data_IF_369010081765
#
_entry.id   IF_369010081765
#
_cell.length_a   1.000
_cell.length_b   1.000
_cell.length_c   1.000
_cell.angle_alpha   90.00
_cell.angle_beta   90.00
_cell.angle_gamma   90.00
#
_symmetry.space_group_name_H-M   'P 1'
#
loop_
_entity.id
_entity.type
_entity.pdbx_description
1 polymer ?
#
# COMPACT_ATOMS: atom_id res chain seq x y z
N UNK A 1 0.10 -11.36 -22.61
CA UNK A 1 -0.75 -10.49 -22.41
C UNK A 1 -2.25 -11.06 -22.97
N UNK A 2 -2.91 -11.93 -23.68
CA UNK A 2 -4.25 -12.25 -24.23
C UNK A 2 -4.64 -13.24 -22.89
N UNK A 3 -4.10 -14.07 -22.32
CA UNK A 3 -4.69 -14.58 -21.33
C UNK A 3 -4.65 -13.92 -20.04
N UNK A 4 -4.19 -12.96 -19.51
CA UNK A 4 -4.64 -11.66 -18.99
C UNK A 4 -5.84 -10.99 -19.31
N UNK A 5 -6.28 -10.45 -20.65
CA UNK A 5 -7.10 -9.75 -21.78
C UNK A 5 -8.49 -10.88 -21.19
N UNK A 6 -8.12 -12.29 -21.56
CA UNK A 6 -9.64 -13.24 -21.68
C UNK A 6 -9.97 -13.22 -19.91
N UNK A 7 -9.32 -13.40 -19.05
CA UNK A 7 -9.33 -13.14 -17.35
C UNK A 7 -10.10 -12.21 -17.13
N UNK A 8 -9.49 -10.73 -17.60
CA UNK A 8 -10.38 -9.49 -17.49
C UNK A 8 -11.78 -9.74 -18.29
N UNK A 9 -12.05 -10.08 -19.27
CA UNK A 9 -12.89 -10.21 -20.02
C UNK A 9 -14.31 -11.19 -19.62
N UNK A 10 -13.81 -12.20 -18.51
CA UNK A 10 -14.54 -12.95 -18.00
C UNK A 10 -14.67 -12.52 -16.16
N UNK A 11 -14.71 -11.55 -16.10
CA UNK A 11 -14.77 -10.96 -14.92
C UNK A 11 -13.73 -11.63 -13.56
N UNK A 12 -12.78 -12.10 -13.98
CA UNK A 12 -11.82 -13.20 -13.09
C UNK A 12 -10.97 -11.72 -12.38
N UNK A 13 -10.07 -10.47 -12.73
CA UNK A 13 -9.84 -9.40 -12.62
C UNK A 13 -10.15 -7.79 -13.04
N UNK A 14 -9.75 -7.13 -12.26
CA UNK A 14 -9.74 -5.91 -12.83
C UNK A 14 -8.20 -5.54 -13.11
N UNK A 15 -7.49 -5.77 -13.39
CA UNK A 15 -5.87 -5.31 -13.33
C UNK A 15 -5.58 -4.38 -14.42
N UNK A 16 -5.03 -3.66 -14.56
CA UNK A 16 -4.56 -2.63 -15.98
C UNK A 16 -3.33 -3.01 -16.44
N UNK A 17 -3.37 -3.80 -17.48
CA UNK A 17 -1.76 -4.37 -17.94
C UNK A 17 -1.67 -3.78 -19.34
N UNK A 18 -0.07 -2.89 -19.21
CA UNK A 18 0.40 -2.33 -20.42
C UNK A 18 1.43 -3.23 -20.93
N UNK A 19 1.60 -3.38 -22.26
CA UNK A 19 2.60 -3.91 -22.44
C UNK A 19 3.75 -3.21 -23.49
N UNK A 20 5.27 -3.87 -23.46
CA UNK A 20 6.38 -2.72 -24.15
C UNK A 20 7.27 -3.58 -25.03
N UNK A 21 7.49 -3.73 -26.03
CA UNK A 21 8.69 -4.79 -26.63
C UNK A 21 9.00 -4.01 -27.90
N UNK A 22 10.31 -3.91 -28.42
CA UNK A 22 11.34 -3.95 -29.77
C UNK A 22 10.55 -4.76 -30.67
N UNK A 23 10.69 -4.69 -32.07
CA UNK A 23 10.46 -5.52 -33.07
C UNK A 23 11.58 -6.21 -34.00
N UNK A 24 12.75 -6.02 -33.32
CA UNK A 24 14.19 -6.24 -33.89
C UNK A 24 14.14 -7.86 -33.54
N UNK A 25 14.41 -8.54 -33.73
CA UNK A 25 14.72 -10.05 -33.57
C UNK A 25 15.41 -9.89 -32.46
N UNK A 26 14.70 -10.78 -31.43
CA UNK A 26 15.03 -10.71 -29.97
C UNK A 26 16.62 -11.53 -30.22
N UNK A 27 17.48 -10.89 -30.77
CA UNK A 27 19.22 -11.45 -30.42
C UNK A 27 19.00 -11.21 -28.85
N UNK A 28 19.63 -12.15 -28.22
CA UNK A 28 20.20 -11.77 -26.95
C UNK A 28 20.65 -11.09 -26.93
N UNK A 29 20.54 -9.88 -26.11
CA UNK A 29 21.24 -7.82 -25.77
C UNK A 29 22.69 -9.24 -25.53
N UNK A 30 23.53 -8.21 -25.88
CA UNK A 30 24.79 -8.72 -25.47
C UNK A 30 25.26 -7.95 -24.03
N UNK A 31 24.16 -6.66 -23.74
CA UNK A 31 24.06 -6.18 -22.51
C UNK A 31 23.36 -6.87 -21.50
N UNK A 32 22.30 -7.59 -22.11
CA UNK A 32 22.15 -8.42 -21.01
C UNK A 32 22.69 -9.95 -20.84
N UNK A 33 23.78 -10.36 -21.67
CA UNK A 33 24.73 -11.57 -21.17
C UNK A 33 26.01 -11.22 -21.16
N UNK A 34 26.40 -9.81 -21.01
CA UNK A 34 27.41 -9.73 -20.13
C UNK A 34 28.74 -10.08 -21.18
N UNK A 35 29.35 -8.85 -21.53
CA UNK A 35 30.81 -8.60 -22.33
C UNK A 35 31.53 -9.68 -21.89
N UNK A 36 31.91 -10.77 -21.83
CA UNK A 36 32.97 -12.09 -21.52
C UNK A 36 32.71 -12.35 -22.77
N UNK A 37 34.28 -13.19 -23.71
CA UNK A 37 33.87 -14.63 -24.50
C UNK A 37 34.03 -15.74 -23.57
N UNK A 38 32.64 -15.91 -23.58
CA UNK A 38 32.49 -17.70 -23.45
C UNK A 38 32.66 -18.59 -24.53
N UNK A 39 33.02 -19.41 -24.46
CA UNK A 39 33.15 -21.17 -25.53
C UNK A 39 32.11 -21.54 -25.54
N UNK A 40 31.24 -21.71 -26.74
CA UNK A 40 29.80 -21.85 -27.59
C UNK A 40 29.23 -23.33 -27.14
N UNK A 41 29.63 -24.38 -26.06
CA UNK A 41 29.94 -25.33 -26.52
C UNK A 41 28.73 -26.25 -25.80
N UNK A 42 27.74 -25.29 -24.38
CA UNK A 42 26.50 -25.91 -24.68
C UNK A 42 24.97 -25.63 -25.38
N UNK A 43 25.02 -26.34 -25.98
CA UNK A 43 23.98 -26.71 -27.09
C UNK A 43 22.46 -25.49 -26.68
N UNK A 44 22.79 -24.87 -28.05
CA UNK A 44 21.80 -23.71 -27.55
C UNK A 44 20.52 -24.38 -28.33
N UNK A 45 18.95 -24.59 -27.36
CA UNK A 45 17.86 -24.63 -28.22
C UNK A 45 17.30 -23.69 -29.08
N UNK A 46 16.74 -25.02 -30.25
CA UNK A 46 16.75 -24.12 -31.69
C UNK A 46 15.85 -22.89 -31.42
N UNK A 47 16.13 -21.61 -32.03
CA UNK A 47 15.17 -20.64 -31.75
C UNK A 47 13.85 -20.77 -32.25
N UNK A 48 13.09 -20.41 -31.56
CA UNK A 48 11.47 -20.54 -31.76
C UNK A 48 11.30 -18.95 -32.97
N UNK A 49 11.11 -19.23 -34.16
CA UNK A 49 10.96 -18.68 -35.42
C UNK A 49 9.01 -18.00 -35.04
N UNK A 50 9.11 -16.83 -34.39
CA UNK A 50 7.96 -15.99 -34.30
C UNK A 50 8.26 -15.05 -35.47
N UNK A 51 7.62 -14.92 -36.30
CA UNK A 51 7.79 -13.78 -37.55
C UNK A 51 7.61 -12.28 -36.99
N UNK A 52 8.36 -11.67 -37.36
CA UNK A 52 8.54 -10.28 -37.30
C UNK A 52 7.31 -9.48 -37.39
N UNK A 53 6.48 -10.37 -38.24
CA UNK A 53 5.12 -9.61 -38.57
C UNK A 53 3.69 -9.90 -37.58
N UNK A 54 4.02 -11.16 -36.98
CA UNK A 54 3.09 -11.46 -35.92
C UNK A 54 3.20 -10.23 -34.77
N UNK A 55 4.70 -9.80 -34.27
CA UNK A 55 5.05 -9.57 -33.14
C UNK A 55 4.85 -7.67 -33.08
N UNK A 56 4.38 -7.00 -34.41
CA UNK A 56 4.19 -5.88 -34.28
C UNK A 56 2.56 -5.90 -34.68
N UNK A 57 2.20 -6.85 -35.51
CA UNK A 57 0.36 -6.83 -34.98
C UNK A 57 -0.17 -6.83 -33.39
N UNK A 58 0.61 -8.12 -33.01
CA UNK A 58 0.30 -8.20 -31.70
C UNK A 58 0.42 -6.89 -30.70
N UNK A 59 1.55 -6.29 -31.01
CA UNK A 59 1.50 -4.76 -30.23
C UNK A 59 0.71 -3.66 -30.48
N UNK A 60 0.34 -3.42 -31.77
CA UNK A 60 -0.83 -2.82 -32.04
C UNK A 60 -1.81 -2.87 -31.54
N UNK A 61 -2.20 -4.07 -31.55
CA UNK A 61 -3.78 -4.37 -30.76
C UNK A 61 -3.79 -3.88 -29.28
N UNK A 62 -2.23 -4.47 -28.56
CA UNK A 62 -2.08 -4.04 -27.04
C UNK A 62 -2.04 -2.70 -27.60
N UNK A 63 -1.40 -1.59 -28.17
CA UNK A 63 -1.77 -0.48 -28.24
C UNK A 63 -3.31 0.37 -28.18
N UNK A 64 -4.20 -0.80 -29.38
CA UNK A 64 -5.33 -0.27 -29.53
C UNK A 64 -6.26 -0.25 -27.99
N UNK A 65 -5.78 -2.09 -27.48
CA UNK A 65 -6.74 -1.57 -26.51
C UNK A 65 -6.37 -0.55 -25.44
N UNK A 66 -5.01 0.00 -25.12
CA UNK A 66 -4.17 0.77 -23.58
C UNK A 66 -5.13 2.36 -24.63
N UNK A 67 -5.20 2.74 -25.68
CA UNK A 67 -5.67 3.82 -26.33
C UNK A 67 -7.30 3.60 -26.06
N UNK A 68 -8.27 2.54 -25.65
CA UNK A 68 -9.48 2.66 -25.55
C UNK A 68 -9.56 2.55 -23.65
N UNK A 69 -8.32 1.85 -23.13
CA UNK A 69 -8.29 2.21 -21.76
C UNK A 69 -8.01 3.67 -21.12
N UNK A 70 -7.20 4.09 -21.90
CA UNK A 70 -6.73 5.61 -21.64
C UNK A 70 -7.23 6.88 -22.18
N UNK A 71 -7.98 6.71 -23.13
CA UNK A 71 -8.56 7.77 -23.90
C UNK A 71 -7.69 8.42 -24.58
N UNK A 72 -6.36 7.41 -25.06
CA UNK A 72 -5.28 7.99 -25.76
C UNK A 72 -5.21 7.76 -27.11
N UNK A 73 -4.21 8.41 -27.86
CA UNK A 73 -4.14 7.75 -29.38
C UNK A 73 -2.91 7.50 -30.02
N UNK A 74 -2.35 6.86 -29.40
CA UNK A 74 -1.30 5.74 -29.81
C UNK A 74 -0.52 5.12 -30.99
N UNK A 75 0.65 5.07 -31.71
CA UNK A 75 0.90 4.48 -32.97
C UNK A 75 1.99 3.83 -33.08
N UNK A 76 2.08 2.32 -33.70
CA UNK A 76 3.14 2.02 -33.80
C UNK A 76 3.81 2.68 -35.51
N UNK A 77 3.04 3.16 -35.96
CA UNK A 77 3.34 3.30 -37.37
C UNK A 77 5.13 4.20 -37.48
N UNK A 78 5.11 5.40 -36.75
CA UNK A 78 6.06 6.20 -36.76
C UNK A 78 6.49 6.41 -35.39
N UNK A 79 8.15 5.91 -35.19
CA UNK A 79 8.73 6.23 -34.02
C UNK A 79 8.43 7.07 -32.85
N UNK A 80 8.33 8.44 -33.61
CA UNK A 80 7.42 9.19 -32.45
C UNK A 80 6.19 8.54 -31.53
N UNK A 81 5.68 8.04 -31.95
CA UNK A 81 4.31 7.10 -31.80
C UNK A 81 4.98 6.38 -30.48
N UNK A 82 5.96 5.75 -30.99
CA UNK A 82 6.63 4.53 -29.98
C UNK A 82 6.90 5.23 -28.67
N UNK A 83 7.25 6.43 -28.88
CA UNK A 83 8.22 7.29 -28.05
C UNK A 83 7.59 7.74 -26.94
N UNK A 84 6.18 8.35 -27.68
CA UNK A 84 5.33 9.04 -26.68
C UNK A 84 4.41 7.62 -26.14
N UNK A 85 4.07 6.49 -26.70
CA UNK A 85 3.87 5.34 -25.92
C UNK A 85 4.57 4.92 -24.88
N UNK A 86 5.67 4.87 -25.10
CA UNK A 86 6.63 4.85 -24.12
C UNK A 86 7.18 5.92 -23.10
N UNK A 87 6.65 7.04 -23.26
CA UNK A 87 6.73 8.29 -22.38
C UNK A 87 5.79 8.10 -21.33
N UNK A 88 4.05 7.72 -21.98
CA UNK A 88 2.97 7.64 -21.03
C UNK A 88 3.14 6.81 -20.42
N UNK A 89 3.31 5.74 -20.56
CA UNK A 89 3.34 4.17 -19.44
C UNK A 89 4.37 5.02 -18.70
N UNK A 90 5.60 5.07 -18.75
CA UNK A 90 6.83 5.60 -17.71
C UNK A 90 6.27 6.80 -16.80
N UNK A 91 5.38 7.75 -17.56
CA UNK A 91 4.88 8.85 -16.65
C UNK A 91 3.54 7.93 -15.89
N UNK A 92 2.93 7.39 -16.66
CA UNK A 92 1.90 7.05 -15.54
C UNK A 92 2.58 6.16 -14.39
N UNK A 93 3.06 5.06 -14.69
CA UNK A 93 3.76 4.59 -13.34
C UNK A 93 4.79 5.68 -12.24
N UNK A 94 5.63 6.59 -13.03
CA UNK A 94 5.57 7.59 -11.91
C UNK A 94 4.72 8.29 -11.24
N UNK A 95 4.07 8.58 -12.06
CA UNK A 95 2.79 9.30 -11.38
C UNK A 95 1.70 8.75 -10.76
N UNK A 96 2.14 7.49 -10.49
CA UNK A 96 1.43 6.45 -9.17
C UNK A 96 2.03 7.32 -7.93
N UNK A 97 3.31 7.80 -7.68
CA UNK A 97 4.16 7.83 -6.47
C UNK A 97 3.30 9.42 -6.20
N UNK A 98 2.27 10.13 -7.23
CA UNK A 98 1.74 11.36 -6.34
C UNK A 98 0.93 11.30 -5.20
N UNK A 99 0.02 11.87 -4.41
CA UNK A 99 -0.93 11.95 -3.36
C UNK A 99 -2.21 11.61 -4.32
N UNK A 100 -2.44 12.65 -5.45
CA UNK A 100 -3.71 12.93 -6.02
C UNK A 100 -3.57 12.00 -7.65
N UNK A 101 -2.56 10.44 -7.06
CA UNK A 101 -2.69 9.74 -8.50
C UNK A 101 -3.86 9.32 -8.75
N UNK A 102 -4.44 9.47 -9.89
CA UNK A 102 -6.04 8.72 -10.19
C UNK A 102 -5.89 7.64 -10.52
N UNK A 103 -6.86 6.86 -10.16
CA UNK A 103 -7.13 5.57 -10.48
C UNK A 103 -7.38 5.25 -11.69
N UNK A 104 -8.69 5.73 -12.64
CA UNK A 104 -8.46 5.98 -13.76
C UNK A 104 -6.83 5.70 -14.71
N UNK A 105 -5.64 6.27 -14.33
CA UNK A 105 -4.49 6.22 -14.50
C UNK A 105 -3.45 5.00 -14.18
N UNK A 106 -4.56 3.97 -13.35
CA UNK A 106 -3.43 3.38 -12.68
C UNK A 106 -3.06 2.38 -14.19
N UNK A 107 -1.90 1.78 -13.60
CA UNK A 107 -1.11 0.63 -14.68
C UNK A 107 -0.55 -0.29 -13.20
N UNK A 108 -1.13 -1.71 -13.53
CA UNK A 108 -1.03 -2.69 -12.44
C UNK A 108 0.46 -3.45 -12.76
N UNK A 109 0.28 -4.07 -13.84
CA UNK A 109 1.32 -4.89 -14.34
C UNK A 109 1.92 -4.28 -15.78
N UNK A 110 3.36 -4.31 -15.62
CA UNK A 110 3.77 -3.96 -17.39
C UNK A 110 4.68 -5.42 -17.69
N UNK A 111 4.02 -5.91 -19.06
CA UNK A 111 4.88 -6.96 -19.61
C UNK A 111 6.17 -6.04 -20.55
N UNK A 112 7.20 -6.71 -20.07
CA UNK A 112 8.29 -5.67 -20.75
C UNK A 112 9.66 -7.43 -21.43
N UNK A 113 10.41 -6.75 -22.45
CA UNK A 113 11.28 -7.85 -23.07
C UNK A 113 12.60 -7.35 -22.36
N UNK A 114 13.12 -6.74 -22.92
CA UNK A 114 14.65 -5.98 -22.52
C UNK A 114 14.32 -4.35 -21.98
N UNK A 115 12.89 -3.91 -22.70
CA UNK A 115 12.63 -2.35 -22.70
C UNK A 115 12.53 -1.87 -20.84
N UNK A 116 12.54 -0.78 -20.29
CA UNK A 116 12.65 -0.82 -18.62
C UNK A 116 13.26 -1.44 -18.05
N UNK A 117 14.17 -2.42 -18.28
CA UNK A 117 14.79 -2.97 -17.29
C UNK A 117 16.57 -2.13 -17.17
N UNK A 118 16.61 -0.84 -18.19
CA UNK A 118 17.37 -0.41 -17.86
C UNK A 118 16.68 1.13 -17.19
N UNK A 119 17.78 2.23 -17.27
CA UNK A 119 17.43 3.74 -17.11
C UNK A 119 15.93 3.58 -16.77
N UNK A 120 14.58 2.72 -16.47
CA UNK A 120 13.86 3.41 -16.06
C UNK A 120 13.28 3.47 -14.04
N UNK A 121 13.03 4.46 -13.49
CA UNK A 121 12.71 4.51 -12.22
C UNK A 121 11.29 4.97 -11.48
N UNK A 122 10.85 4.39 -10.94
CA UNK A 122 9.82 3.98 -9.97
C UNK A 122 9.94 3.80 -8.41
N UNK A 123 9.49 4.18 -7.74
CA UNK A 123 10.03 4.52 -6.37
C UNK A 123 9.04 2.85 -5.63
N UNK A 124 7.43 3.52 -5.87
CA UNK A 124 6.52 2.36 -5.83
C UNK A 124 6.55 0.93 -6.04
N UNK A 125 7.59 0.60 -7.44
CA UNK A 125 7.43 -0.26 -8.08
C UNK A 125 8.26 -1.61 -7.17
N UNK A 126 7.41 -2.42 -6.45
CA UNK A 126 8.54 -3.49 -5.27
C UNK A 126 8.31 -4.79 -5.74
N UNK A 127 8.10 -5.47 -7.03
CA UNK A 127 7.96 -6.80 -7.20
C UNK A 127 8.17 -6.92 -9.05
N UNK A 128 9.14 -7.65 -9.07
CA UNK A 128 9.59 -8.16 -10.34
C UNK A 128 9.75 -9.51 -10.66
N UNK A 129 8.58 -9.86 -11.68
CA UNK A 129 8.39 -11.09 -11.89
C UNK A 129 9.39 -11.47 -13.53
N UNK A 130 10.24 -12.21 -13.22
CA UNK A 130 10.84 -12.99 -14.09
C UNK A 130 10.87 -14.05 -14.93
N UNK A 131 10.06 -14.42 -15.77
CA UNK A 131 10.80 -15.09 -16.63
C UNK A 131 11.88 -14.79 -17.81
N UNK A 132 13.22 -14.70 -17.45
CA UNK A 132 14.05 -14.43 -18.68
C UNK A 132 15.01 -15.00 -17.83
N UNK A 133 16.46 -15.63 -18.99
CA UNK A 133 17.67 -15.98 -18.64
C UNK A 133 18.35 -14.21 -18.53
N UNK A 134 18.83 -14.02 -17.15
CA UNK A 134 19.60 -12.90 -16.38
C UNK A 134 20.48 -13.22 -16.18
N UNK A 135 21.93 -12.16 -16.88
CA UNK A 135 22.74 -12.99 -16.46
C UNK A 135 23.36 -11.10 -15.82
N UNK A 136 24.67 -11.33 -15.02
CA UNK A 136 25.84 -10.21 -14.66
C UNK A 136 24.89 -9.25 -14.35
N UNK A 137 25.42 -8.06 -15.12
CA UNK A 137 25.17 -6.64 -14.99
C UNK A 137 23.73 -6.40 -15.68
N UNK A 138 23.08 -7.56 -16.08
CA UNK A 138 21.55 -7.20 -16.95
C UNK A 138 20.56 -7.66 -15.51
N UNK A 139 21.09 -8.71 -14.99
CA UNK A 139 20.63 -9.05 -13.85
C UNK A 139 20.81 -8.12 -12.87
N UNK A 140 21.74 -7.51 -12.22
CA UNK A 140 21.56 -6.25 -10.86
C UNK A 140 21.20 -5.48 -11.43
N UNK A 141 21.01 -5.03 -12.60
CA UNK A 141 20.08 -3.44 -13.50
C UNK A 141 19.02 -4.15 -13.20
N UNK A 142 18.53 -5.22 -13.71
CA UNK A 142 16.99 -4.95 -13.47
C UNK A 142 16.38 -5.70 -11.98
N UNK A 143 17.23 -6.20 -11.17
CA UNK A 143 16.88 -6.34 -9.54
C UNK A 143 16.62 -4.90 -9.06
N UNK A 144 18.12 -3.83 -9.19
CA UNK A 144 17.76 -2.86 -8.39
C UNK A 144 16.49 -2.25 -9.23
N UNK A 145 15.60 -2.32 -9.57
CA UNK A 145 14.04 -1.51 -10.39
C UNK A 145 13.24 -1.85 -9.16
N UNK A 146 13.44 -2.70 -8.43
CA UNK A 146 12.70 -2.95 -7.41
C UNK A 146 13.13 -2.09 -5.86
N UNK A 147 14.27 -1.88 -5.34
CA UNK A 147 15.09 -1.80 -3.94
C UNK A 147 14.85 -0.59 -4.34
N UNK A 148 14.38 0.73 -5.06
CA UNK A 148 14.02 2.13 -4.59
C UNK A 148 13.33 2.48 -3.11
N UNK A 149 14.15 3.21 -2.28
CA UNK A 149 13.71 3.57 -1.00
C UNK A 149 12.31 4.02 -1.29
N UNK A 150 11.69 3.96 -0.52
CA UNK A 150 10.26 4.98 -0.61
C UNK A 150 9.66 5.65 0.90
N UNK A 151 9.76 4.65 1.67
CA UNK A 151 9.07 4.55 3.18
C UNK A 151 9.90 3.62 4.08
N UNK A 152 9.90 3.35 5.35
CA UNK A 152 9.56 2.15 6.13
C UNK A 152 8.42 1.19 5.79
N UNK A 153 7.41 1.46 5.06
CA UNK A 153 6.87 0.38 4.95
C UNK A 153 7.55 -0.58 3.69
N UNK A 154 8.48 0.12 2.45
CA UNK A 154 9.25 -0.64 1.51
C UNK A 154 10.83 -1.22 1.72
N UNK A 155 10.61 -2.20 2.88
CA UNK A 155 12.02 -2.27 3.52
C UNK A 155 12.80 -3.31 2.08
N UNK A 156 11.90 -3.81 1.09
CA UNK A 156 12.72 -4.52 0.24
C UNK A 156 12.53 -4.48 -1.50
N UNK A 157 13.36 -5.08 -2.04
CA UNK A 157 12.14 -5.42 -3.81
C UNK A 157 12.02 -6.95 -3.87
N UNK A 158 10.99 -7.15 -4.39
CA UNK A 158 10.47 -8.56 -4.55
C UNK A 158 10.46 -8.83 -6.10
N UNK A 159 11.72 -10.41 -6.11
CA UNK A 159 11.95 -10.71 -7.61
C UNK A 159 11.30 -12.26 -7.46
N UNK A 160 10.49 -12.36 -7.89
CA UNK A 160 9.67 -13.81 -8.45
C UNK A 160 10.33 -14.50 -9.66
N UNK A 161 11.34 -15.34 -9.89
CA UNK A 161 11.29 -16.21 -10.80
C UNK A 161 11.30 -17.59 -11.26
N UNK A 162 10.37 -17.29 -12.56
CA UNK A 162 10.18 -18.69 -13.28
C UNK A 162 10.98 -20.03 -13.39
N UNK A 163 11.96 -18.93 -13.90
CA UNK A 163 13.61 -20.16 -13.91
C UNK A 163 14.78 -19.90 -13.00
N UNK A 164 15.66 -21.27 -12.76
CA UNK A 164 16.35 -21.13 -11.91
C UNK A 164 17.48 -20.42 -12.23
N UNK A 165 17.44 -18.90 -10.99
CA UNK A 165 18.25 -17.81 -11.62
C UNK A 165 19.66 -17.92 -10.76
N UNK A 166 19.43 -18.99 -9.46
CA UNK A 166 19.88 -18.77 -8.44
C UNK A 166 22.09 -18.83 -8.69
N UNK A 167 22.15 -19.47 -9.55
CA UNK A 167 23.32 -19.92 -9.88
C UNK A 167 24.43 -18.55 -10.50
N UNK A 168 23.27 -18.04 -11.37
CA UNK A 168 23.66 -16.37 -12.46
C UNK A 168 23.06 -15.36 -11.39
N UNK A 169 22.80 -15.27 -10.19
CA UNK A 169 22.34 -14.32 -9.25
C UNK A 169 23.62 -13.90 -8.50
N UNK A 170 24.20 -15.63 -7.98
CA UNK A 170 25.02 -15.40 -7.10
C UNK A 170 26.73 -15.43 -7.45
N UNK A 171 26.67 -15.60 -9.42
CA UNK A 171 27.79 -15.24 -10.16
C UNK A 171 27.88 -13.96 -10.20
N UNK A 172 26.73 -12.91 -11.04
CA UNK A 172 26.57 -11.85 -11.05
C UNK A 172 26.89 -11.16 -9.36
N UNK A 173 26.31 -11.39 -8.27
CA UNK A 173 27.47 -10.72 -6.71
C UNK A 173 28.46 -10.98 -6.87
N UNK A 174 29.32 -12.11 -7.05
CA UNK A 174 30.52 -12.14 -6.28
C UNK A 174 31.24 -11.42 -7.61
N UNK A 175 31.08 -10.41 -8.45
CA UNK A 175 31.56 -10.17 -9.41
C UNK A 175 31.56 -8.54 -9.48
N UNK A 176 30.41 -8.11 -7.98
CA UNK A 176 29.90 -6.92 -7.66
C UNK A 176 29.95 -6.44 -6.30
N UNK A 177 30.42 -7.58 -5.44
CA UNK A 177 30.38 -7.24 -4.13
C UNK A 177 31.29 -8.70 -3.71
N UNK A 178 31.67 -8.01 -2.60
CA UNK A 178 32.90 -8.89 -1.42
C UNK A 178 32.16 -10.46 -1.29
N UNK A 179 32.57 -11.59 -1.22
CA UNK A 179 31.60 -12.86 -0.54
C UNK A 179 30.91 -12.93 0.65
N UNK A 180 31.06 -12.30 1.73
CA UNK A 180 30.55 -11.79 2.92
C UNK A 180 29.38 -10.53 2.59
N UNK A 181 29.32 -10.16 1.35
CA UNK A 181 27.76 -9.09 1.30
C UNK A 181 26.95 -10.09 0.76
N UNK A 182 27.17 -11.19 0.85
CA UNK A 182 25.94 -12.03 0.42
C UNK A 182 24.54 -11.78 1.17
N UNK A 183 25.00 -11.83 2.41
CA UNK A 183 23.94 -12.02 3.71
C UNK A 183 23.28 -10.25 3.49
N UNK A 184 24.29 -9.59 3.20
CA UNK A 184 23.82 -8.04 3.10
C UNK A 184 22.94 -7.73 2.33
N UNK A 185 22.89 -8.14 0.98
CA UNK A 185 22.16 -8.29 -0.01
C UNK A 185 20.53 -9.17 -0.33
N UNK A 186 20.77 -10.12 -0.02
CA UNK A 186 19.31 -11.60 0.31
C UNK A 186 18.46 -11.14 1.70
N UNK A 187 17.94 -11.48 1.58
CA UNK A 187 16.97 -11.72 2.89
C UNK A 187 17.24 -13.03 3.10
N UNK A 188 17.37 -12.97 4.27
CA UNK A 188 17.48 -14.42 5.03
C UNK A 188 16.66 -15.74 4.88
N UNK A 189 16.71 -16.80 4.27
CA UNK A 189 15.51 -17.81 4.25
C UNK A 189 14.31 -17.65 5.34
N UNK A 190 13.40 -18.38 4.85
CA UNK A 190 12.04 -18.33 5.66
C UNK A 190 12.22 -19.16 7.03
N UNK A 191 12.77 -19.90 7.19
CA UNK A 191 13.07 -20.97 8.37
C UNK A 191 13.91 -19.67 9.62
N UNK A 192 15.16 -19.11 8.98
CA UNK A 192 16.19 -18.35 9.58
C UNK A 192 15.29 -17.37 10.25
N UNK A 193 14.70 -16.36 9.47
CA UNK A 193 13.31 -15.50 9.88
C UNK A 193 12.56 -15.61 11.17
N UNK A 194 12.07 -17.13 10.71
CA UNK A 194 10.88 -17.87 11.73
C UNK A 194 11.62 -17.89 12.91
N UNK A 195 12.92 -18.38 12.78
CA UNK A 195 13.83 -18.44 14.04
C UNK A 195 14.42 -17.63 14.96
N UNK A 196 14.81 -16.13 14.09
CA UNK A 196 14.87 -15.04 14.63
C UNK A 196 13.62 -14.22 14.99
N UNK A 197 12.28 -14.39 14.39
CA UNK A 197 11.12 -13.66 15.06
C UNK A 197 10.87 -14.41 16.62
N UNK A 198 10.67 -15.83 16.43
CA UNK A 198 10.55 -16.74 17.59
C UNK A 198 11.63 -15.63 18.93
N UNK A 199 12.40 -15.97 18.37
CA UNK A 199 14.26 -15.49 20.15
C UNK A 199 13.32 -14.02 20.25
N UNK A 200 12.53 -12.96 19.29
CA UNK A 200 12.60 -11.41 19.84
C UNK A 200 10.98 -11.87 20.52
N UNK A 201 10.54 -12.72 19.91
CA UNK A 201 8.79 -12.74 20.44
C UNK A 201 8.97 -13.06 22.02
N UNK A 202 10.28 -14.24 22.22
CA UNK A 202 10.51 -14.40 23.15
C UNK A 202 10.91 -13.57 24.16
N UNK A 203 11.52 -12.40 23.88
CA UNK A 203 12.00 -11.22 24.35
C UNK A 203 10.94 -10.71 25.08
N UNK A 204 9.80 -10.35 23.84
CA UNK A 204 8.56 -9.00 24.19
C UNK A 204 8.15 -10.32 25.14
N UNK A 205 7.65 -11.75 25.46
CA UNK A 205 6.93 -12.34 26.28
C UNK A 205 7.72 -12.22 27.18
N UNK A 206 8.70 -12.07 27.99
CA UNK A 206 9.67 -11.69 29.20
C UNK A 206 9.32 -10.66 29.41
N UNK A 207 9.75 -9.19 29.04
CA UNK A 207 9.19 -8.02 29.22
C UNK A 207 7.72 -8.08 29.95
N UNK A 208 6.71 -8.19 29.06
CA UNK A 208 5.10 -8.11 28.99
C UNK A 208 4.64 -9.53 28.96
N UNK A 209 4.79 -10.84 29.90
CA UNK A 209 3.92 -11.82 29.19
C UNK A 209 2.46 -11.79 28.69
N UNK A 210 1.84 -11.29 29.20
CA UNK A 210 0.95 -10.95 28.89
C UNK A 210 0.14 -9.51 27.49
N UNK A 211 -0.81 -9.75 27.33
CA UNK A 211 -1.11 -8.04 26.34
C UNK A 211 -1.16 -7.00 27.85
N UNK A 212 -2.53 -7.63 29.14
CA UNK A 212 -2.33 -6.70 29.75
C UNK A 212 -1.25 -6.33 30.26
N UNK A 213 -0.18 -7.07 30.47
CA UNK A 213 0.94 -6.57 31.46
C UNK A 213 1.86 -5.63 30.86
N UNK A 214 1.37 -5.28 29.54
CA UNK A 214 2.19 -3.78 29.05
C UNK A 214 1.40 -2.73 29.59
N UNK A 215 -0.03 -2.76 29.85
CA UNK A 215 -0.52 -1.51 30.76
C UNK A 215 0.29 -1.18 32.37
N UNK A 216 0.78 -2.20 32.77
CA UNK A 216 1.27 -2.56 33.85
C UNK A 216 3.10 -2.22 34.19
N UNK A 217 3.41 -2.09 32.98
CA UNK A 217 4.97 -1.33 32.83
C UNK A 217 4.96 -0.10 33.46
N UNK A 218 5.40 0.53 34.60
CA UNK A 218 5.72 1.16 34.90
C UNK A 218 6.89 2.17 35.05
N UNK A 219 7.73 1.10 34.90
CA UNK A 219 9.35 1.97 35.06
C UNK A 219 9.47 2.48 33.04
N UNK A 220 10.03 3.33 32.86
CA UNK A 220 10.55 3.78 31.71
C UNK A 220 11.77 3.16 31.18
N UNK A 221 12.63 2.31 31.58
CA UNK A 221 13.33 1.19 31.30
C UNK A 221 12.62 0.32 30.53
N UNK A 222 11.11 -0.24 31.38
CA UNK A 222 11.04 -1.68 31.53
C UNK A 222 10.08 -1.44 29.89
N UNK A 223 9.16 0.17 29.70
CA UNK A 223 8.94 0.49 28.91
C UNK A 223 9.59 0.70 27.45
N UNK A 224 11.04 1.39 27.60
CA UNK A 224 12.23 1.04 26.60
C UNK A 224 11.92 0.00 25.72
N UNK A 225 12.49 -1.19 26.89
CA UNK A 225 12.74 -2.48 26.28
C UNK A 225 11.93 -2.92 25.40
N UNK A 226 10.32 -3.18 26.02
CA UNK A 226 9.15 -3.49 25.22
C UNK A 226 8.94 -2.88 23.71
N UNK A 227 9.06 -1.58 23.73
CA UNK A 227 9.05 -0.94 22.75
C UNK A 227 10.29 -1.47 21.74
N UNK A 228 11.72 -1.16 21.66
CA UNK A 228 12.42 -1.79 21.05
C UNK A 228 12.60 -3.19 21.12
N UNK A 229 11.87 -4.35 21.84
CA UNK A 229 11.85 -5.52 21.17
C UNK A 229 10.21 -5.60 20.31
N UNK A 230 9.48 -4.76 20.49
CA UNK A 230 7.94 -4.95 19.70
C UNK A 230 8.80 -4.33 18.44
N UNK A 231 9.17 -3.33 18.24
CA UNK A 231 9.32 -2.58 17.13
C UNK A 231 10.50 -3.64 16.24
N UNK A 232 11.45 -4.03 16.61
CA UNK A 232 12.31 -5.56 16.00
C UNK A 232 10.89 -6.84 15.56
N UNK A 233 10.29 -7.09 16.44
CA UNK A 233 9.48 -8.31 16.38
C UNK A 233 8.18 -7.32 14.80
N UNK A 234 7.78 -6.28 14.99
CA UNK A 234 7.32 -5.89 13.97
C UNK A 234 7.55 -5.69 12.59
N UNK A 235 9.22 -5.31 12.48
CA UNK A 235 9.96 -5.56 11.31
C UNK A 235 10.46 -7.09 10.79
N UNK A 236 10.62 -7.87 11.38
CA UNK A 236 10.53 -9.08 11.09
C UNK A 236 9.27 -9.51 10.65
N UNK A 237 7.89 -9.80 11.00
CA UNK A 237 7.19 -9.83 11.12
C UNK A 237 6.35 -9.46 9.34
N UNK A 238 6.72 -8.14 9.58
CA UNK A 238 6.47 -7.41 7.98
C UNK A 238 7.35 -8.32 6.91
N UNK A 239 8.53 -8.83 7.32
CA UNK A 239 9.71 -8.80 6.26
C UNK A 239 8.87 -10.15 6.02
N UNK A 240 8.57 -11.27 7.03
CA UNK A 240 7.99 -12.78 7.04
C UNK A 240 6.85 -12.55 5.92
N UNK A 241 5.77 -11.49 5.82
CA UNK A 241 4.18 -11.31 5.25
C UNK A 241 4.76 -11.48 4.00
N UNK A 242 6.19 -11.18 4.00
CA UNK A 242 6.18 -10.66 2.02
C UNK A 242 6.58 -12.26 1.21
N UNK A 243 6.64 -13.39 2.44
CA UNK A 243 7.16 -15.14 1.84
C UNK A 243 5.78 -15.78 1.43
N UNK A 244 5.79 -16.28 0.31
CA UNK A 244 4.53 -17.00 -0.38
C UNK A 244 4.08 -17.95 0.47
N UNK A 245 4.84 -18.55 1.41
CA UNK A 245 4.94 -19.50 2.51
C UNK A 245 4.48 -19.12 3.92
N UNK A 246 4.09 -17.66 3.76
CA UNK A 246 3.85 -17.37 5.47
C UNK A 246 2.36 -17.94 5.87
N UNK A 247 2.75 -18.26 7.17
CA UNK A 247 2.07 -18.85 7.31
C UNK A 247 1.77 -18.05 9.30
N UNK A 248 0.60 -17.89 10.20
CA UNK A 248 0.71 -17.23 11.54
C UNK A 248 1.32 -18.87 12.51
N UNK A 249 0.47 -20.00 11.95
CA UNK A 249 0.56 -21.29 12.61
C UNK A 249 2.17 -21.51 12.72
N UNK A 250 3.03 -20.97 11.94
CA UNK A 250 4.48 -21.48 12.17
C UNK A 250 4.95 -20.30 13.18
N UNK A 251 4.42 -19.77 13.98
CA UNK A 251 4.62 -18.52 15.07
C UNK A 251 4.28 -18.81 16.04
N UNK A 252 5.20 -18.14 17.18
CA UNK A 252 5.12 -18.71 18.61
C UNK A 252 3.67 -17.88 19.41
N UNK A 253 3.21 -16.70 18.38
CA UNK A 253 2.06 -15.88 18.91
C UNK A 253 1.08 -16.02 17.81
N UNK A 254 -0.09 -16.02 17.56
CA UNK A 254 -1.32 -16.03 17.10
C UNK A 254 -1.31 -13.84 16.39
N UNK A 255 -1.59 -13.87 15.39
CA UNK A 255 -2.50 -12.35 14.99
C UNK A 255 -3.40 -12.07 16.05
N UNK A 256 -4.24 -12.87 16.61
CA UNK A 256 -4.86 -12.12 17.84
C UNK A 256 -4.09 -11.49 18.61
N UNK A 257 -3.25 -12.50 19.06
CA UNK A 257 -2.39 -11.74 20.02
C UNK A 257 -1.21 -10.92 19.86
N UNK A 258 -0.90 -11.10 18.32
CA UNK A 258 0.36 -9.64 18.17
C UNK A 258 -0.56 -8.36 18.24
N UNK A 259 -2.20 -8.60 17.62
CA UNK A 259 -2.72 -7.11 17.18
C UNK A 259 -3.11 -6.34 18.50
N UNK A 260 -2.73 -7.88 19.95
CA UNK A 260 -3.54 -7.24 20.79
C UNK A 260 -1.97 -6.60 21.80
N UNK A 261 -0.90 -6.82 21.69
CA UNK A 261 0.19 -6.44 21.74
C UNK A 261 0.43 -4.70 20.94
N UNK A 262 0.00 -4.77 19.88
CA UNK A 262 0.10 -3.65 18.69
C UNK A 262 -0.27 -2.50 19.24
N UNK A 263 -1.92 -2.82 19.85
CA UNK A 263 -2.78 -1.97 20.76
C UNK A 263 -1.97 -1.08 21.77
N UNK A 264 -1.42 -2.02 23.04
CA UNK A 264 -0.72 -1.53 23.92
C UNK A 264 0.39 -1.06 23.35
N UNK A 265 1.26 -1.21 22.34
CA UNK A 265 2.06 -0.14 22.18
C UNK A 265 1.67 1.24 21.34
N UNK A 266 0.36 0.90 20.81
CA UNK A 266 0.24 2.23 19.97
C UNK A 266 -0.31 3.44 21.37
N UNK A 267 -1.04 2.49 22.82
CA UNK A 267 -1.54 3.20 23.54
C UNK A 267 -0.37 3.50 24.47
N UNK A 268 0.59 2.95 24.80
CA UNK A 268 2.20 3.11 25.47
C UNK A 268 2.57 4.79 24.47
N UNK A 269 2.57 4.66 23.19
CA UNK A 269 3.18 5.97 22.42
C UNK A 269 2.06 7.34 22.94
N UNK A 270 0.78 6.92 23.04
CA UNK A 270 0.08 8.11 22.96
C UNK A 270 0.35 8.62 24.76
N UNK A 271 0.46 7.86 25.84
CA UNK A 271 0.83 8.39 27.54
C UNK A 271 2.24 8.73 27.00
N UNK A 272 3.23 8.26 26.46
CA UNK A 272 4.65 9.16 26.11
C UNK A 272 4.55 10.35 25.50
N UNK A 273 3.79 10.68 24.26
CA UNK A 273 3.53 11.80 23.89
C UNK A 273 2.97 12.61 24.92
N UNK A 274 1.95 12.45 25.45
CA UNK A 274 0.84 13.55 26.57
C UNK A 274 1.90 13.61 27.53
N UNK A 275 2.57 12.84 27.83
CA UNK A 275 3.88 13.22 29.29
C UNK A 275 5.16 13.77 28.60
N UNK A 276 5.44 13.66 27.47
CA UNK A 276 6.50 14.78 26.41
C UNK A 276 5.56 16.44 26.28
N UNK A 277 4.74 16.65 26.77
CA UNK A 277 4.28 17.97 26.71
C UNK A 277 4.15 18.50 28.19
N UNK A 278 4.47 17.75 29.60
CA UNK A 278 4.72 18.16 30.81
C UNK A 278 6.31 17.84 31.55
N UNK A 279 6.34 16.97 30.95
CA UNK A 279 7.84 16.94 31.61
C UNK A 279 9.24 17.46 30.74
N UNK A 280 10.29 17.90 31.48
CA UNK A 280 11.67 18.14 30.24
C UNK A 280 12.95 16.92 30.28
N UNK A 281 12.73 15.87 30.93
CA UNK A 281 13.49 14.84 31.33
C UNK A 281 13.28 13.52 31.42
N UNK A 282 12.84 12.89 29.95
CA UNK A 282 12.33 11.76 30.11
C UNK A 282 12.94 10.26 29.33
N UNK A 283 13.55 9.66 29.79
CA UNK A 283 14.75 8.69 28.49
C UNK A 283 13.56 8.19 27.69
N UNK A 284 12.13 8.30 27.46
CA UNK A 284 10.85 7.82 26.27
C UNK A 284 11.25 9.79 25.84
N UNK A 285 12.02 10.39 25.52
CA UNK A 285 11.86 11.70 24.94
C UNK A 285 13.04 10.91 23.10
N UNK A 286 13.61 10.25 23.26
CA UNK A 286 14.17 9.96 22.21
C UNK A 286 13.95 8.65 21.43
N UNK A 287 12.70 8.13 21.89
CA UNK A 287 12.26 6.93 21.43
C UNK A 287 11.36 7.57 20.15
N UNK A 288 11.65 6.35 18.90
CA UNK A 288 11.01 6.68 17.71
C UNK A 288 10.22 5.32 17.44
N UNK A 289 8.91 5.13 17.62
CA UNK A 289 7.66 4.16 17.98
C UNK A 289 7.26 3.98 16.67
N UNK A 290 7.94 3.90 15.43
CA UNK A 290 8.02 4.02 13.96
C UNK A 290 6.60 3.22 13.10
N UNK A 291 5.39 4.25 13.52
CA UNK A 291 4.10 3.78 13.47
C UNK A 291 4.03 3.85 12.41
N UNK A 292 4.69 4.23 11.33
CA UNK A 292 4.35 3.73 9.71
C UNK A 292 4.53 2.05 9.39
N UNK A 293 5.29 1.56 10.40
CA UNK A 293 5.42 -0.27 10.25
C UNK A 293 4.32 -0.76 10.94
N UNK A 294 3.57 -0.55 11.89
CA UNK A 294 2.55 -1.05 11.93
C UNK A 294 1.30 -0.98 11.50
N UNK A 295 1.51 0.09 10.27
CA UNK A 295 0.40 0.67 9.07
C UNK A 295 1.05 -0.23 7.75
N UNK A 296 1.48 -1.86 8.34
CA UNK A 296 1.93 -2.67 6.51
C UNK A 296 0.56 -3.22 6.28
N UNK A 297 -0.74 -3.60 7.16
CA UNK A 297 -1.17 -4.39 6.86
C UNK A 297 -2.92 -3.33 7.46
N UNK A 298 -3.72 -2.69 5.80
CA UNK A 298 -4.17 -2.24 6.09
C UNK A 298 -5.70 -2.73 6.65
N UNK A 299 -5.89 -2.57 7.77
CA UNK A 299 -7.11 -2.55 8.18
C UNK A 299 -8.06 -1.66 7.72
N UNK A 300 -8.12 -1.74 5.96
CA UNK A 300 -9.33 -0.55 5.14
C UNK A 300 -10.63 -1.32 5.48
N UNK A 301 -11.41 0.09 5.05
CA UNK A 301 -12.83 -0.08 5.27
C UNK A 301 -13.22 -1.74 4.68
N UNK A 302 -12.92 -2.24 3.47
CA UNK A 302 -12.66 -3.09 2.74
C UNK A 302 -12.75 -4.63 3.76
N UNK A 303 -11.77 -4.42 4.31
CA UNK A 303 -11.04 -5.13 5.11
C UNK A 303 -12.63 -5.16 6.32
N UNK A 304 -12.89 -4.17 6.94
CA UNK A 304 -14.48 -4.30 8.25
C UNK A 304 -15.31 -4.57 7.53
N UNK A 305 -15.54 -4.61 5.95
CA UNK A 305 -16.52 -5.29 5.40
C UNK A 305 -16.71 -6.69 5.24
N UNK A 306 -15.55 -6.92 5.01
CA UNK A 306 -15.59 -8.48 5.34
C UNK A 306 -16.08 -9.31 6.72
N UNK A 307 -15.24 -8.50 7.02
CA UNK A 307 -15.71 -8.68 9.25
C UNK A 307 -16.98 -8.66 9.17
N UNK A 308 -17.67 -7.99 8.68
CA UNK A 308 -19.12 -7.38 8.93
C UNK A 308 -20.35 -8.71 8.11
N UNK A 309 -19.71 -8.89 6.99
CA UNK A 309 -20.01 -10.37 6.47
C UNK A 309 -20.27 -11.15 7.17
N UNK A 310 -19.08 -11.50 7.85
CA UNK A 310 -19.20 -12.97 8.66
C UNK A 310 -19.55 -12.91 9.83
N UNK A 311 -19.78 -11.80 10.29
CA UNK A 311 -20.66 -11.53 11.74
C UNK A 311 -22.18 -11.90 11.30
N UNK A 312 -22.04 -11.03 10.36
CA UNK A 312 -23.56 -11.53 9.94
C UNK A 312 -23.95 -13.13 10.01
N UNK A 313 -23.31 -13.63 8.92
CA UNK A 313 -23.36 -15.25 8.60
C UNK A 313 -23.45 -15.80 9.89
N UNK A 314 -22.65 -15.34 10.99
CA UNK A 314 -22.44 -15.83 12.79
C UNK A 314 -23.86 -15.14 13.79
N UNK A 315 -24.27 -14.02 13.42
CA UNK A 315 -25.13 -13.20 13.96
C UNK A 315 -25.43 -13.62 15.64
N UNK A 316 -25.69 -15.05 15.94
CA UNK A 316 -26.04 -16.07 16.50
C UNK A 316 -25.68 -17.11 17.64
N UNK A 317 -24.16 -16.82 17.42
CA UNK A 317 -23.03 -17.46 17.84
C UNK A 317 -22.10 -17.02 19.31
N UNK A 318 -21.64 -17.77 19.54
CA UNK A 318 -20.79 -17.25 20.55
C UNK A 318 -18.96 -16.67 19.58
N UNK A 319 -19.05 -17.38 18.44
CA UNK A 319 -18.18 -17.03 17.53
C UNK A 319 -19.07 -15.19 17.04
N UNK A 320 -20.21 -15.21 16.81
CA UNK A 320 -20.28 -13.72 16.71
C UNK A 320 -20.05 -13.03 17.32
N UNK A 321 -20.48 -13.20 18.78
CA UNK A 321 -20.28 -12.27 19.72
C UNK A 321 -18.91 -12.10 20.19
N UNK A 322 -17.88 -12.80 19.86
CA UNK A 322 -16.45 -12.58 20.17
C UNK A 322 -16.23 -11.40 19.02
N UNK A 323 -16.33 -11.71 17.44
CA UNK A 323 -15.93 -11.44 16.58
C UNK A 323 -16.54 -9.57 16.63
N UNK A 324 -17.80 -9.39 17.14
CA UNK A 324 -17.96 -8.65 17.24
C UNK A 324 -17.72 -7.62 18.36
N UNK A 325 -16.90 -7.78 19.67
CA UNK A 325 -16.27 -7.75 20.30
C UNK A 325 -14.76 -7.19 19.77
N UNK A 326 -13.98 -8.20 18.46
CA UNK A 326 -13.17 -7.76 17.92
C UNK A 326 -13.21 -6.90 17.07
N UNK A 327 -14.13 -6.18 16.34
CA UNK A 327 -14.56 -5.42 15.33
C UNK A 327 -14.58 -4.33 16.14
N UNK A 328 -15.14 -3.94 17.45
CA UNK A 328 -15.03 -2.75 18.53
C UNK A 328 -14.07 -2.64 18.80
N UNK A 329 -12.73 -3.81 19.21
CA UNK A 329 -11.35 -3.19 19.64
C UNK A 329 -10.42 -2.76 18.13
N UNK A 330 -10.96 -3.27 17.35
CA UNK A 330 -9.84 -2.54 15.83
C UNK A 330 -10.86 -1.52 15.55
N UNK A 331 -11.81 -1.12 16.10
CA UNK A 331 -12.35 0.28 15.42
C UNK A 331 -11.60 1.20 16.39
N UNK A 332 -11.29 0.83 17.35
CA UNK A 332 -10.83 1.80 18.55
C UNK A 332 -9.20 2.07 18.43
N UNK A 333 -8.26 0.72 17.90
CA UNK A 333 -7.03 0.43 18.05
C UNK A 333 -6.49 1.57 16.62
N UNK A 334 -7.09 1.04 15.49
CA UNK A 334 -6.72 1.52 14.35
C UNK A 334 -6.82 3.35 14.23
N UNK A 335 -5.81 4.04 14.08
CA UNK A 335 -5.72 5.61 13.84
C UNK A 335 -6.82 5.97 12.51
N UNK A 336 -6.63 5.45 11.64
CA UNK A 336 -7.36 5.66 10.23
C UNK A 336 -9.04 5.23 10.59
N UNK A 337 -9.77 4.31 11.43
CA UNK A 337 -10.77 4.09 11.86
C UNK A 337 -10.91 4.48 12.88
N UNK A 338 -10.35 4.97 13.57
CA UNK A 338 -10.82 5.78 14.92
C UNK A 338 -11.93 7.14 14.86
N UNK A 339 -11.24 8.09 13.68
CA UNK A 339 -12.25 9.16 12.82
C UNK A 339 -13.77 8.52 12.63
N UNK A 340 -13.80 7.52 11.86
CA UNK A 340 -14.86 6.79 11.01
C UNK A 340 -15.70 5.92 12.29
N UNK A 341 -15.25 5.80 13.40
CA UNK A 341 -15.83 4.79 14.52
C UNK A 341 -17.02 4.88 14.63
N UNK A 342 -17.39 6.33 14.69
CA UNK A 342 -18.96 6.30 15.59
C UNK A 342 -19.92 6.29 13.99
N UNK A 343 -19.19 6.44 12.80
CA UNK A 343 -20.31 5.85 11.87
C UNK A 343 -20.09 4.41 11.64
N UNK A 344 -19.12 3.74 12.08
CA UNK A 344 -19.08 2.48 11.78
C UNK A 344 -19.93 1.44 12.76
N UNK A 345 -19.99 2.43 14.08
CA UNK A 345 -21.13 1.80 15.48
C UNK A 345 -22.27 2.04 15.31
N UNK A 346 -22.39 3.03 14.28
CA UNK A 346 -24.09 3.40 14.24
C UNK A 346 -24.60 2.37 13.01
N UNK A 347 -23.53 2.22 12.04
CA UNK A 347 -23.90 1.07 11.23
C UNK A 347 -24.51 0.13 11.52
N UNK A 348 -23.22 -1.02 12.01
CA UNK A 348 -23.51 -1.82 13.33
C UNK A 348 -24.77 -1.85 13.99
N UNK A 349 -24.92 -0.87 14.65
CA UNK A 349 -26.32 -1.12 15.13
C UNK A 349 -27.68 -0.82 15.18
N UNK A 350 -27.56 0.32 13.95
CA UNK A 350 -28.88 0.62 13.65
C UNK A 350 -29.19 -0.21 11.66
N UNK A 351 -28.40 -0.21 11.10
CA UNK A 351 -27.93 -0.77 9.39
C UNK A 351 -28.19 -2.21 9.61
N UNK A 352 -27.17 -2.49 10.34
CA UNK A 352 -26.49 -4.46 9.83
C UNK A 352 -27.83 -5.42 10.44
N UNK A 353 -28.40 -4.83 11.26
CA UNK A 353 -29.23 -5.83 11.62
C UNK A 353 -30.63 -6.29 10.26
N UNK A 354 -30.89 -5.18 9.41
CA UNK A 354 -31.28 -4.83 8.97
C UNK A 354 -31.37 -5.37 7.46
N UNK A 355 -30.21 -5.85 7.68
CA UNK A 355 -29.56 -6.31 5.99
C UNK A 355 -29.86 -8.08 6.24
N UNK A 356 -30.26 -8.05 5.50
CA UNK A 356 -30.61 -10.26 5.49
C UNK A 356 -29.83 -10.79 4.40
N UNK A 357 -29.11 -10.00 3.73
CA UNK A 357 -28.01 -10.64 2.54
C UNK A 357 -27.03 -10.17 3.07
N UNK A 358 -25.86 -10.92 3.52
CA UNK A 358 -24.32 -10.48 3.65
C UNK A 358 -23.59 -9.92 2.41
N UNK A 359 -23.83 -10.37 1.35
CA UNK A 359 -23.28 -10.00 0.13
C UNK A 359 -23.97 -8.54 -0.55
N UNK A 360 -24.75 -8.09 -0.09
CA UNK A 360 -25.46 -6.29 0.35
C UNK A 360 -24.82 -5.36 0.81
N UNK A 361 -24.19 -6.08 2.05
CA UNK A 361 -23.66 -5.42 2.82
C UNK A 361 -22.99 -4.10 2.33
N UNK A 362 -22.16 -4.40 1.21
CA UNK A 362 -20.76 -3.14 0.90
C UNK A 362 -21.78 -2.34 -0.06
N UNK A 363 -23.08 -2.66 -0.64
CA UNK A 363 -23.73 -1.90 -1.52
C UNK A 363 -24.45 -0.88 -0.30
N UNK A 364 -25.21 -1.73 0.66
CA UNK A 364 -25.63 -0.85 1.96
C UNK A 364 -24.61 -0.14 2.70
N UNK A 365 -23.83 -0.55 2.64
CA UNK A 365 -22.79 0.24 3.50
C UNK A 365 -22.12 1.89 2.99
N UNK A 366 -21.67 1.78 1.87
CA UNK A 366 -22.00 2.88 0.92
C UNK A 366 -23.03 3.77 0.55
N UNK A 367 -23.90 3.28 0.69
CA UNK A 367 -25.43 4.30 0.44
C UNK A 367 -25.39 4.80 1.82
N UNK A 368 -25.13 4.12 2.94
CA UNK A 368 -25.49 4.49 4.24
C UNK A 368 -24.42 5.40 4.39
N UNK A 369 -22.63 5.71 4.44
CA UNK A 369 -22.41 6.79 4.35
C UNK A 369 -22.22 7.82 3.18
N UNK A 370 -22.80 7.20 1.71
CA UNK A 370 -23.34 8.77 0.81
C UNK A 370 -24.19 9.46 1.52
N UNK A 371 -25.22 8.82 2.36
CA UNK A 371 -26.41 9.59 2.79
C UNK A 371 -25.37 10.28 4.59
N UNK A 372 -25.19 10.01 5.02
CA UNK A 372 -24.20 10.65 6.52
C UNK A 372 -23.16 11.63 5.68
N UNK A 373 -22.41 11.39 4.49
CA UNK A 373 -21.39 12.57 4.06
C UNK A 373 -22.06 13.48 3.62
N UNK A 374 -23.25 13.53 2.96
CA UNK A 374 -24.19 14.48 2.54
C UNK A 374 -25.12 15.47 4.02
N UNK A 375 -25.17 14.63 4.74
CA UNK A 375 -26.14 15.05 6.04
C UNK A 375 -24.99 16.16 7.01
N UNK A 376 -23.81 15.45 6.94
CA UNK A 376 -22.73 16.20 7.62
C UNK A 376 -21.99 17.62 6.93
N UNK A 377 -22.27 17.58 5.74
CA UNK A 377 -21.75 19.12 4.68
C UNK A 377 -22.73 19.75 4.84
N UNK A 378 -24.35 19.38 4.94
CA UNK A 378 -25.41 20.12 5.27
C UNK A 378 -25.50 20.89 6.99
N UNK A 379 -25.25 20.12 7.99
CA UNK A 379 -24.91 20.65 9.30
C UNK A 379 -23.36 21.31 9.72
N UNK A 380 -22.81 21.18 8.92
CA UNK A 380 -21.50 22.14 8.74
C UNK A 380 -21.53 23.53 8.24
N UNK A 381 -22.57 23.72 6.89
CA UNK A 381 -23.10 24.53 6.42
C UNK A 381 -24.06 25.26 7.14
N UNK A 382 -24.89 24.52 8.05
CA UNK A 382 -26.20 25.54 8.93
C UNK A 382 -25.07 26.14 9.74
N UNK A 383 -24.63 25.53 10.47
CA UNK A 383 -23.83 25.79 11.86
C UNK A 383 -22.92 27.10 11.47
N UNK A 384 -22.35 26.94 10.28
CA UNK A 384 -21.69 28.19 9.99
C UNK A 384 -22.16 29.04 9.31
N UNK A 385 -22.96 28.92 9.23
CA UNK A 385 -24.14 30.22 7.54
C UNK A 385 -23.14 29.79 6.77
N UNK A 386 -22.84 29.00 5.87
CA UNK A 386 -21.86 29.00 4.64
C UNK A 386 -22.62 28.50 3.72
N UNK A 387 -22.66 28.62 2.23
CA UNK A 387 -23.44 28.60 1.05
C UNK A 387 -22.61 27.02 0.62
N UNK A 388 -23.60 26.07 0.43
CA UNK A 388 -23.66 24.81 0.40
C UNK A 388 -22.32 24.57 -0.90
N UNK A 389 -23.32 25.11 -2.02
CA UNK A 389 -22.74 24.93 -3.55
C UNK A 389 -21.21 25.80 -3.37
N UNK A 390 -21.09 26.40 -2.90
CA UNK A 390 -19.47 27.29 -2.93
C UNK A 390 -19.01 26.06 -2.02
N UNK A 391 -19.37 25.82 -0.72
CA UNK A 391 -18.45 24.95 0.45
C UNK A 391 -18.15 23.15 -0.28
N UNK A 392 -19.38 22.84 -0.75
CA UNK A 392 -18.79 21.72 -1.89
C UNK A 392 -17.94 21.43 -2.38
N UNK A 393 -18.05 23.02 -3.12
CA UNK A 393 -16.77 22.92 -4.34
C UNK A 393 -15.13 23.32 -3.76
N UNK A 394 -15.43 24.36 -2.68
CA UNK A 394 -13.75 24.30 -2.02
C UNK A 394 -13.61 23.00 -1.35
N UNK A 395 -14.38 22.09 -0.91
CA UNK A 395 -14.08 20.60 -0.52
C UNK A 395 -13.35 19.59 -1.99
N UNK A 396 -14.11 19.85 -2.33
CA UNK A 396 -13.59 19.10 -3.81
C UNK A 396 -12.55 19.72 -4.33
N UNK A 397 -12.56 20.71 -4.06
CA UNK A 397 -10.76 21.35 -4.50
C UNK A 397 -9.32 21.35 -3.80
N UNK A 398 -10.13 21.16 -2.55
CA UNK A 398 -9.25 20.60 -1.14
C UNK A 398 -9.01 19.12 -1.52
N UNK A 399 -9.75 18.49 -1.98
CA UNK A 399 -9.52 17.03 -2.42
C UNK A 399 -9.01 16.73 -3.54
N UNK A 400 -9.04 17.20 -4.64
CA UNK A 400 -8.22 17.23 -5.56
C UNK A 400 -6.81 17.78 -5.78
N UNK A 401 -6.86 19.19 -4.53
CA UNK A 401 -5.50 19.66 -5.24
C UNK A 401 -4.67 19.35 -3.24
N UNK A 402 -5.10 18.14 -2.61
CA UNK A 402 -4.43 17.82 -1.59
C UNK A 402 -4.22 19.37 -0.36
N UNK A 403 -4.40 20.81 -0.89
CA UNK A 403 -3.80 22.07 -0.29
C UNK A 403 -5.34 22.44 0.27
N UNK A 404 -4.65 22.26 1.98
CA UNK A 404 -5.81 23.26 3.10
C UNK A 404 -6.21 24.63 1.79
N UNK A 405 -7.74 25.21 1.78
CA UNK A 405 -7.87 26.38 1.31
C UNK A 405 -7.55 27.52 2.05
N UNK A 406 -7.51 28.50 2.01
CA UNK A 406 -6.94 29.84 1.94
C UNK A 406 -7.83 30.32 2.51
N UNK A 407 -7.46 31.20 3.95
CA UNK A 407 -8.65 31.85 4.26
C UNK A 407 -9.40 32.32 3.44
N UNK A 408 -9.11 33.27 2.58
CA UNK A 408 -9.99 33.80 1.98
C UNK A 408 -10.97 33.29 1.08
N UNK A 409 -10.16 31.92 0.61
CA UNK A 409 -11.54 31.10 0.14
C UNK A 409 -12.83 30.63 0.77
N UNK A 410 -12.17 30.48 1.97
CA UNK A 410 -13.36 29.98 2.90
C UNK A 410 -14.41 31.19 3.11
N UNK A 411 -13.35 32.51 3.69
CA UNK A 411 -14.81 33.65 3.47
C UNK A 411 -15.72 33.82 2.24
N UNK A 412 -15.24 33.20 1.24
CA UNK A 412 -16.23 33.47 -0.17
C UNK A 412 -17.13 32.71 0.14
N UNK A 413 -17.58 31.62 1.09
CA UNK A 413 -18.16 30.59 1.03
C UNK A 413 -19.32 31.02 2.13
N UNK A 414 -18.81 32.62 2.62
CA UNK A 414 -19.43 32.76 4.17
C UNK A 414 -20.53 33.92 3.44
N UNK A 415 -21.97 33.66 3.98
CA UNK A 415 -22.90 34.62 3.70
C UNK A 415 -22.93 36.14 4.03
N UNK A 416 -22.18 36.21 5.27
CA UNK A 416 -21.89 37.10 5.46
C UNK A 416 -20.49 37.70 5.91
N UNK A 417 -19.69 38.52 5.72
CA UNK A 417 -18.26 38.61 5.79
C UNK A 417 -18.38 38.95 7.42
N UNK A 418 -17.50 38.22 8.06
CA UNK A 418 -17.36 38.63 9.64
C UNK A 418 -15.95 39.39 9.59
N UNK A 419 -16.34 40.32 11.27
CA UNK A 419 -15.24 41.17 11.40
C UNK A 419 -13.64 40.76 11.52
N UNK A 420 -13.00 41.89 11.57
CA UNK A 420 -11.86 41.66 10.94
C UNK A 420 -10.98 41.29 12.65
N UNK A 421 -11.87 41.60 13.76
CA UNK A 421 -11.38 40.88 14.69
C UNK A 421 -11.92 38.90 15.14
N UNK A 422 -12.69 38.74 14.78
CA UNK A 422 -13.23 37.32 14.07
C UNK A 422 -12.85 36.07 13.12
N UNK A 423 -12.66 36.92 12.31
CA UNK A 423 -12.38 36.79 10.88
C UNK A 423 -11.34 35.19 11.24
N UNK A 424 -10.17 36.04 11.94
CA UNK A 424 -9.02 34.63 11.74
C UNK A 424 -9.32 33.47 12.74
N UNK A 425 -10.31 33.47 13.74
CA UNK A 425 -10.81 32.69 14.29
C UNK A 425 -12.04 31.75 13.63
N UNK A 426 -12.95 32.44 12.67
CA UNK A 426 -13.78 31.60 12.25
C UNK A 426 -13.12 31.13 10.89
N UNK A 427 -12.46 31.65 10.17
CA UNK A 427 -11.45 31.03 9.37
C UNK A 427 -10.85 29.62 9.82
N UNK A 428 -10.12 29.93 11.16
CA UNK A 428 -9.29 28.58 11.36
C UNK A 428 -10.62 27.39 11.80
N UNK A 429 -11.51 27.81 12.48
CA UNK A 429 -12.41 26.99 12.99
C UNK A 429 -13.44 25.80 11.54
N UNK A 430 -13.44 26.96 10.76
CA UNK A 430 -14.49 26.17 9.22
C UNK A 430 -13.01 25.60 8.21
N UNK A 431 -11.78 25.56 8.86
CA UNK A 431 -10.75 24.79 8.09
C UNK A 431 -10.64 23.51 8.55
N UNK A 432 -10.77 23.64 10.07
CA UNK A 432 -10.82 22.43 11.06
C UNK A 432 -11.69 21.83 10.97
N UNK A 433 -12.53 22.06 10.65
CA UNK A 433 -14.33 21.18 10.44
C UNK A 433 -14.17 20.52 9.15
N UNK A 434 -13.64 21.54 8.16
CA UNK A 434 -13.06 20.79 6.78
C UNK A 434 -12.40 19.57 6.94
N UNK A 435 -11.12 19.57 7.39
CA UNK A 435 -9.95 19.09 7.47
C UNK A 435 -10.75 17.46 8.40
N UNK A 436 -11.47 17.90 9.29
CA UNK A 436 -12.32 17.02 10.02
C UNK A 436 -12.89 15.93 9.27
N UNK A 437 -13.67 17.05 8.57
CA UNK A 437 -15.15 16.26 7.31
C UNK A 437 -13.91 15.07 6.57
N UNK A 438 -12.89 15.72 5.76
CA UNK A 438 -12.31 14.89 4.39
C UNK A 438 -11.53 13.87 5.29
N UNK A 439 -10.74 13.95 6.27
CA UNK A 439 -10.40 12.93 7.44
C UNK A 439 -11.48 11.52 7.71
N UNK A 440 -12.87 11.35 7.80
CA UNK A 440 -13.70 10.96 8.05
C UNK A 440 -14.39 10.33 7.00
N UNK A 441 -14.96 10.95 5.84
CA UNK A 441 -15.56 10.66 4.89
C UNK A 441 -14.71 10.11 3.78
N UNK A 442 -13.80 10.74 3.63
CA UNK A 442 -13.00 10.85 1.97
C UNK A 442 -11.61 10.27 2.26
N UNK A 443 -11.00 10.16 2.99
CA UNK A 443 -9.83 9.47 3.55
C UNK A 443 -9.73 7.89 4.06
N UNK A 444 -9.66 6.83 3.71
CA UNK A 444 -8.88 5.71 3.73
C UNK A 444 -10.21 4.81 3.18
N UNK A 445 -11.37 5.66 2.46
CA UNK A 445 -12.36 5.32 1.34
C UNK A 445 -12.05 4.49 0.26
N UNK A 446 -11.11 4.33 -0.22
CA UNK A 446 -10.64 3.69 -1.92
C UNK A 446 -10.26 2.25 -1.64
N UNK A 447 -10.77 1.59 -2.06
CA UNK A 447 -10.26 0.00 -2.14
C UNK A 447 -8.83 -0.22 -2.81
#
# INVERSE_FOLDING_TARGET
YDLFRQRREAGGHDLRIAAIYSYGTNEEDEEAVGALPVDDTLASEPPTTYGSGHSREALDRIITDYNAQFGTAFSTRDQKGMESYFKDITKKLREREKANAKDRDRIDLVLVVNMMLTGFDAKKVNTLYVDKRLRYHGLIQAYSRTNRILNEKKSQGNIVAYRNLKEATDDALALFSNKEAKEVIFLPPYEKLVAQLTKVCKQVLEVAPTVRSVDDLQDEEQQLLFVKAFRELIRLLNVLKTYAEFDWRDLPITDQVFAGYTSKYLDLRDRVQRQRAKEKQSILEDIDFEVVLVHRDEVNVAYILKLLAWLKEEENTDKGKAMRKQIMSLLSSDVELRSKRELIEKFIAEHLPKITDPDRIQDEFAKYWEDQRVLALQRICEEEHLDQKQFANLIESYIFSGQEPLKDDVFKCLEARPSVLKAREIGERIVSRMREYVEVFVKGMVA
#
